data_IF_178926061444
#
_entry.id   IF_178926061444
#
_cell.length_a   1.000
_cell.length_b   1.000
_cell.length_c   1.000
_cell.angle_alpha   90.00
_cell.angle_beta   90.00
_cell.angle_gamma   90.00
#
_symmetry.space_group_name_H-M   'P 1'
#
loop_
_entity.id
_entity.type
_entity.pdbx_description
1 polymer ?
#
# COMPACT_ATOMS: atom_id res chain seq x y z
N UNK A 1 -45.18 -5.37 26.44
CA UNK A 1 -44.05 -5.81 25.70
C UNK A 1 -43.30 -4.43 24.85
N UNK A 2 -42.35 -3.89 25.69
CA UNK A 2 -41.51 -2.70 25.52
C UNK A 2 -40.25 -2.86 24.50
N UNK A 3 -40.41 -2.48 22.95
CA UNK A 3 -39.26 -2.92 22.57
C UNK A 3 -38.08 -2.04 22.86
N UNK A 4 -37.10 -2.45 23.21
CA UNK A 4 -35.71 -1.92 23.69
C UNK A 4 -35.15 -0.91 22.08
N UNK A 5 -35.73 0.12 21.58
CA UNK A 5 -35.16 0.90 20.65
C UNK A 5 -33.72 1.39 20.94
N UNK A 6 -32.50 0.72 20.29
CA UNK A 6 -31.30 1.51 20.75
C UNK A 6 -31.08 2.50 20.42
N UNK A 7 -30.63 3.46 21.57
CA UNK A 7 -30.20 4.44 21.93
C UNK A 7 -28.58 4.60 21.54
N UNK A 8 -28.17 4.12 20.80
CA UNK A 8 -26.39 3.93 20.34
C UNK A 8 -26.41 5.46 19.75
N UNK A 9 -26.29 6.68 20.88
CA UNK A 9 -25.80 8.07 20.31
C UNK A 9 -24.85 8.31 19.69
N UNK A 10 -25.20 9.20 18.94
CA UNK A 10 -24.14 9.93 18.11
C UNK A 10 -23.34 10.10 18.63
N UNK A 11 -23.16 11.31 19.82
CA UNK A 11 -21.78 10.95 20.57
C UNK A 11 -21.34 10.13 21.53
N UNK A 12 -21.67 9.00 21.45
CA UNK A 12 -21.06 7.70 21.72
C UNK A 12 -20.03 6.93 20.63
N UNK A 13 -20.86 7.44 19.30
CA UNK A 13 -20.22 6.80 18.14
C UNK A 13 -18.86 7.99 17.90
N UNK A 14 -19.18 9.20 18.05
CA UNK A 14 -17.97 9.81 17.62
C UNK A 14 -17.21 9.92 18.99
N UNK A 15 -17.25 9.74 20.42
CA UNK A 15 -16.26 9.69 21.03
C UNK A 15 -15.41 8.13 20.54
N UNK A 16 -16.07 7.01 20.44
CA UNK A 16 -15.70 6.05 20.09
C UNK A 16 -14.41 6.17 18.82
N UNK A 17 -15.17 6.97 17.58
CA UNK A 17 -14.09 7.37 16.39
C UNK A 17 -12.62 8.29 16.86
N UNK A 18 -13.15 9.50 17.81
CA UNK A 18 -12.46 10.21 18.79
C UNK A 18 -10.75 9.21 19.20
N UNK A 19 -11.36 8.21 20.01
CA UNK A 19 -10.61 7.22 20.61
C UNK A 19 -10.37 6.15 19.58
N UNK A 20 -10.18 5.82 19.06
CA UNK A 20 -9.79 4.94 17.76
C UNK A 20 -9.08 5.89 17.10
N UNK A 21 -8.79 7.07 16.61
CA UNK A 21 -8.30 7.95 15.97
C UNK A 21 -7.06 8.30 16.67
N UNK A 22 -7.23 8.81 18.06
CA UNK A 22 -6.19 8.09 19.02
C UNK A 22 -5.05 6.94 19.37
N UNK A 23 -5.61 5.93 19.13
CA UNK A 23 -4.90 4.68 19.41
C UNK A 23 -4.36 4.95 17.76
N UNK A 24 -4.70 4.95 16.52
CA UNK A 24 -4.39 5.26 15.34
C UNK A 24 -2.73 5.59 15.17
N UNK A 25 -3.01 7.57 15.73
CA UNK A 25 -1.96 8.35 15.49
C UNK A 25 -0.83 8.19 16.89
N UNK A 26 -1.21 7.19 17.76
CA UNK A 26 -0.64 6.74 19.01
C UNK A 26 0.64 5.69 18.20
N UNK A 27 0.17 4.90 17.37
CA UNK A 27 0.68 4.14 16.87
C UNK A 27 1.63 4.36 15.57
N UNK A 28 0.87 5.40 14.58
CA UNK A 28 2.04 6.29 13.76
C UNK A 28 2.99 6.32 14.15
N UNK A 29 3.28 7.54 15.64
CA UNK A 29 4.02 8.35 15.91
C UNK A 29 5.64 7.02 16.27
N UNK A 30 4.54 6.26 16.94
CA UNK A 30 5.64 4.90 17.32
C UNK A 30 6.33 4.41 16.09
N UNK A 31 5.87 4.00 15.18
CA UNK A 31 6.14 3.37 13.42
C UNK A 31 6.81 4.21 12.55
N UNK A 32 7.15 6.11 12.89
CA UNK A 32 8.20 6.67 12.70
C UNK A 32 9.46 6.79 12.92
N UNK A 33 9.67 5.62 14.07
CA UNK A 33 10.88 5.43 15.01
C UNK A 33 10.74 4.20 15.01
N UNK A 34 10.06 3.07 15.73
CA UNK A 34 10.45 1.99 15.11
C UNK A 34 9.54 0.78 14.21
N UNK A 35 10.24 -0.24 14.44
CA UNK A 35 9.68 -1.23 13.20
C UNK A 35 8.60 -1.81 13.69
N UNK A 36 7.02 -2.44 12.43
CA UNK A 36 6.34 -2.52 13.05
C UNK A 36 6.07 -3.70 13.70
N UNK A 37 7.17 -4.81 13.30
CA UNK A 37 7.27 -6.02 14.01
C UNK A 37 7.24 -5.97 15.71
N UNK A 38 7.31 -4.60 15.86
CA UNK A 38 8.16 -4.14 18.02
C UNK A 38 6.56 -3.52 18.05
N UNK A 39 5.67 -3.41 17.60
CA UNK A 39 4.46 -2.93 17.59
C UNK A 39 3.44 -3.84 18.10
N UNK A 40 3.19 -3.39 19.68
CA UNK A 40 1.77 -4.37 20.42
C UNK A 40 0.42 -4.05 20.61
N UNK A 41 -0.63 -4.22 20.61
CA UNK A 41 -1.99 -3.14 21.51
C UNK A 41 -1.68 -3.33 22.61
N UNK A 42 -0.79 -4.05 23.41
CA UNK A 42 -0.63 -3.30 25.06
C UNK A 42 0.52 -2.15 24.82
N UNK A 43 1.65 -1.96 23.81
CA UNK A 43 2.51 -0.58 23.83
C UNK A 43 1.85 0.04 23.37
N UNK A 44 0.80 0.02 22.23
CA UNK A 44 -0.33 1.22 21.89
C UNK A 44 -1.23 1.56 22.99
N UNK A 45 -1.66 0.60 24.06
CA UNK A 45 -2.45 1.67 24.76
C UNK A 45 -1.51 2.30 26.50
N UNK A 46 -0.26 1.57 26.45
CA UNK A 46 0.74 2.46 27.56
C UNK A 46 0.86 3.74 26.49
N UNK A 47 1.11 3.63 25.28
CA UNK A 47 1.23 5.34 24.88
C UNK A 47 0.40 6.38 24.39
N UNK A 48 -0.98 5.47 24.66
CA UNK A 48 -2.17 6.07 24.29
C UNK A 48 -2.65 6.75 25.08
N UNK A 49 -2.81 6.08 26.58
CA UNK A 49 -2.90 6.72 27.42
C UNK A 49 -4.41 5.97 27.78
N UNK A 50 -4.71 4.92 27.26
CA UNK A 50 -6.12 4.01 26.90
C UNK A 50 -5.40 2.92 28.16
N UNK A 51 -6.29 2.14 28.42
CA UNK A 51 -6.62 0.92 29.15
C UNK A 51 -6.57 0.04 27.68
N UNK A 52 -5.80 -0.99 28.21
CA UNK A 52 -5.64 -2.35 27.01
C UNK A 52 -7.24 -3.15 26.48
N UNK A 53 -8.38 -2.85 27.31
CA UNK A 53 -9.69 -3.87 26.96
C UNK A 53 -10.19 -2.89 26.23
N UNK A 54 -9.90 -1.22 26.36
CA UNK A 54 -10.25 -0.30 25.17
C UNK A 54 -9.83 -0.21 23.78
N UNK A 55 -8.28 -0.25 23.53
CA UNK A 55 -7.67 -0.93 22.62
C UNK A 55 -8.43 -2.20 21.65
N UNK A 56 -8.24 -3.11 22.82
CA UNK A 56 -9.17 -4.12 22.37
C UNK A 56 -10.50 -4.13 21.44
N UNK A 57 -10.99 -3.77 22.35
CA UNK A 57 -12.49 -3.24 21.76
C UNK A 57 -12.67 -2.51 20.29
N UNK A 58 -11.54 -1.71 20.26
CA UNK A 58 -11.34 -0.74 18.89
C UNK A 58 -10.80 -1.70 17.65
N UNK A 59 -9.57 -2.32 18.13
CA UNK A 59 -8.48 -3.32 17.50
C UNK A 59 -8.41 -4.95 17.92
N UNK A 60 -9.37 -5.87 17.15
CA UNK A 60 -9.50 -6.74 18.54
C UNK A 60 -7.91 -7.56 18.00
N UNK A 61 -7.69 -7.58 16.90
CA UNK A 61 -6.23 -7.90 16.59
C UNK A 61 -4.90 -6.92 16.13
N UNK A 62 -3.39 -7.52 16.44
CA UNK A 62 -2.43 -6.55 15.53
C UNK A 62 -3.00 -6.04 14.01
N UNK A 63 -3.40 -7.53 13.01
CA UNK A 63 -4.23 -7.36 12.13
C UNK A 63 -5.17 -6.21 11.70
N UNK A 64 -5.93 -5.91 12.39
CA UNK A 64 -7.04 -5.21 12.66
C UNK A 64 -6.03 -3.54 12.51
N UNK A 65 -5.08 -3.13 13.57
CA UNK A 65 -4.78 -2.33 13.85
C UNK A 65 -3.76 -1.83 12.45
N UNK A 66 -3.17 -2.77 12.13
CA UNK A 66 -2.17 -2.33 10.44
C UNK A 66 -3.44 -2.54 9.66
N UNK A 67 -4.30 -2.76 9.66
CA UNK A 67 -5.40 -2.74 8.34
C UNK A 67 -5.91 -1.59 8.46
N UNK A 68 -6.12 -0.78 9.64
CA UNK A 68 -6.74 0.64 9.67
C UNK A 68 -5.96 1.50 9.36
N UNK A 69 -4.18 0.96 9.69
CA UNK A 69 -3.16 2.19 9.50
C UNK A 69 -2.99 2.11 7.79
N UNK A 70 -3.63 0.91 7.28
CA UNK A 70 -2.97 0.68 5.76
C UNK A 70 -3.97 2.06 5.21
N UNK A 71 -5.82 1.53 5.55
CA UNK A 71 -6.13 2.66 4.91
C UNK A 71 -6.10 4.29 5.26
N UNK A 72 -5.37 4.50 6.31
CA UNK A 72 -5.18 6.04 6.39
C UNK A 72 -4.02 6.40 5.93
N UNK A 73 -2.88 5.60 5.93
CA UNK A 73 -1.43 5.65 4.66
C UNK A 73 -2.07 5.84 3.38
N UNK A 74 -2.81 5.02 2.67
CA UNK A 74 -3.04 5.40 1.31
C UNK A 74 -3.37 6.64 0.52
N UNK A 75 -4.27 7.09 1.10
CA UNK A 75 -4.88 8.03 0.76
C UNK A 75 -3.66 9.23 1.14
N UNK A 76 -2.57 9.41 2.06
CA UNK A 76 -1.68 10.55 1.98
C UNK A 76 -0.62 9.61 1.26
N UNK A 77 -0.44 8.94 0.57
CA UNK A 77 0.38 8.17 -0.51
C UNK A 77 -0.35 8.49 -1.93
N UNK A 78 -1.27 9.04 -1.32
CA UNK A 78 -2.08 9.25 -3.11
C UNK A 78 -1.83 7.51 -4.19
N UNK A 79 -2.32 6.57 -2.93
CA UNK A 79 -2.63 5.48 -3.61
C UNK A 79 -3.71 4.51 -3.99
N UNK A 80 -4.84 5.90 -3.51
CA UNK A 80 -6.10 5.69 -4.26
C UNK A 80 -6.62 6.26 -4.95
N UNK A 81 -5.86 7.11 -5.96
CA UNK A 81 -6.41 7.82 -6.43
C UNK A 81 -6.16 7.14 -8.17
N UNK A 82 -7.23 7.71 -9.07
CA UNK A 82 -6.57 6.74 -10.40
C UNK A 82 -5.80 7.04 -11.32
N UNK A 83 -5.14 6.18 -11.92
CA UNK A 83 -3.86 6.78 -12.74
C UNK A 83 -4.20 7.32 -13.51
N UNK A 84 -3.34 8.60 -14.22
CA UNK A 84 -3.74 9.49 -15.33
C UNK A 84 -3.44 8.21 -17.00
N UNK A 85 -3.62 8.90 -17.95
CA UNK A 85 -3.72 8.18 -18.81
C UNK A 85 -2.18 7.64 -19.45
N UNK A 86 -2.08 6.33 -20.26
CA UNK A 86 -0.54 5.44 -20.66
C UNK A 86 0.47 6.62 -21.18
N UNK A 87 -0.35 7.78 -21.80
CA UNK A 87 1.14 8.61 -21.98
C UNK A 87 1.43 9.87 -21.60
N UNK A 88 0.76 9.25 -20.21
CA UNK A 88 1.55 10.49 -19.05
C UNK A 88 1.27 9.73 -17.95
N UNK A 89 1.86 8.15 -17.83
CA UNK A 89 1.75 7.33 -17.11
C UNK A 89 3.46 7.70 -16.50
N UNK A 90 3.99 8.57 -17.45
CA UNK A 90 5.62 8.52 -16.73
C UNK A 90 5.74 9.65 -15.87
N UNK A 91 4.54 10.25 -15.35
CA UNK A 91 4.48 11.70 -14.61
C UNK A 91 4.18 11.19 -13.49
N UNK A 92 3.85 9.78 -13.35
CA UNK A 92 3.40 9.39 -11.67
C UNK A 92 4.64 9.48 -10.09
N UNK A 93 5.82 9.00 -10.84
CA UNK A 93 6.86 9.37 -9.98
C UNK A 93 7.05 10.57 -9.69
N UNK A 94 7.00 11.74 -10.45
CA UNK A 94 6.41 13.06 -10.14
C UNK A 94 5.67 13.20 -9.26
N UNK A 95 4.53 12.98 -9.14
CA UNK A 95 3.14 12.47 -8.36
C UNK A 95 3.34 12.00 -6.66
N UNK A 96 4.05 10.75 -6.72
CA UNK A 96 3.97 9.95 -5.78
C UNK A 96 5.19 10.03 -4.74
N UNK A 97 6.40 10.40 -5.43
CA UNK A 97 7.74 9.96 -4.82
C UNK A 97 7.83 11.41 -3.40
N UNK A 98 7.21 12.36 -4.11
CA UNK A 98 7.45 13.78 -3.40
C UNK A 98 6.69 12.98 -1.71
N UNK A 99 5.55 12.34 -1.50
CA UNK A 99 4.66 11.79 -0.61
C UNK A 99 5.49 11.05 0.09
N UNK A 100 6.43 10.02 -0.84
CA UNK A 100 7.01 8.93 -0.36
C UNK A 100 8.27 9.45 0.59
N UNK A 101 8.89 10.50 0.35
CA UNK A 101 9.66 11.94 0.79
C UNK A 101 9.51 11.85 2.26
N UNK A 102 7.97 12.84 2.39
CA UNK A 102 7.21 13.20 3.62
C UNK A 102 7.27 11.77 4.45
N UNK A 103 6.36 10.74 3.81
CA UNK A 103 6.66 9.75 4.81
C UNK A 103 7.76 8.51 5.20
N UNK A 104 8.70 9.02 4.32
CA UNK A 104 9.99 8.35 4.66
C UNK A 104 10.48 7.50 5.60
N UNK A 105 10.66 7.92 7.01
CA UNK A 105 10.76 7.31 7.53
C UNK A 105 9.69 6.41 8.47
N UNK A 106 8.43 6.31 8.22
CA UNK A 106 7.50 5.68 8.52
C UNK A 106 7.59 4.39 7.21
N UNK A 107 7.38 4.68 6.08
CA UNK A 107 8.01 3.72 4.76
C UNK A 107 8.73 2.54 5.15
N UNK A 108 10.06 2.88 5.70
CA UNK A 108 11.17 2.42 5.88
C UNK A 108 10.96 1.19 7.15
N UNK A 109 9.98 1.43 7.84
CA UNK A 109 9.72 1.11 9.23
C UNK A 109 8.50 -0.22 9.12
N UNK A 110 7.45 0.02 8.27
CA UNK A 110 6.27 -0.49 7.25
C UNK A 110 7.08 -1.82 6.51
N UNK A 111 7.95 -1.75 5.89
CA UNK A 111 7.95 -2.20 4.33
C UNK A 111 9.18 -3.61 4.55
N UNK A 112 8.52 -4.38 3.71
CA UNK A 112 9.49 -5.68 3.66
C UNK A 112 9.42 -6.20 5.39
N UNK A 113 7.82 -6.33 5.52
CA UNK A 113 7.36 -6.60 6.79
C UNK A 113 6.29 -7.74 6.97
N UNK A 114 6.12 -8.93 7.70
CA UNK A 114 5.45 -10.01 7.16
C UNK A 114 3.91 -9.17 7.55
N UNK A 115 3.79 -8.57 9.05
CA UNK A 115 2.35 -7.79 8.99
C UNK A 115 1.82 -6.60 8.31
N UNK A 116 2.41 -5.64 7.10
CA UNK A 116 2.70 -5.02 6.48
C UNK A 116 2.33 -5.60 5.18
N UNK A 117 2.92 -6.68 4.73
CA UNK A 117 2.35 -7.17 3.59
C UNK A 117 1.47 -7.95 3.11
N UNK A 118 0.78 -8.50 4.67
CA UNK A 118 -0.45 -9.06 4.61
C UNK A 118 -1.53 -8.09 4.05
N UNK A 119 -1.37 -6.57 4.31
CA UNK A 119 -2.33 -5.89 4.20
C UNK A 119 -2.37 -5.56 2.80
N UNK A 120 -0.66 -5.73 2.25
CA UNK A 120 -0.78 -5.01 0.50
C UNK A 120 -1.25 -6.13 -0.27
N UNK A 121 -1.17 -7.41 0.35
CA UNK A 121 -1.61 -9.00 -0.58
C UNK A 121 -3.53 -8.51 -0.42
N UNK A 122 -4.05 -8.45 0.99
CA UNK A 122 -5.20 -8.57 0.82
C UNK A 122 -5.34 -7.17 -0.51
N UNK A 123 -5.26 -6.13 -0.33
CA UNK A 123 -6.07 -4.74 -1.02
C UNK A 123 -5.19 -5.03 -2.46
N UNK A 124 -4.46 -6.40 -2.90
CA UNK A 124 -3.88 -6.73 -4.12
C UNK A 124 -4.80 -6.39 -5.23
N UNK A 125 -6.08 -6.79 -5.33
CA UNK A 125 -7.28 -7.25 -6.52
C UNK A 125 -7.62 -5.67 -6.49
N UNK A 126 -7.86 -4.86 -5.54
CA UNK A 126 -8.34 -3.43 -5.87
C UNK A 126 -7.56 -2.43 -6.76
N UNK A 127 -6.18 -2.70 -6.13
CA UNK A 127 -5.02 -1.74 -6.56
C UNK A 127 -4.45 -2.62 -8.38
N UNK A 128 -3.99 -3.77 -8.16
CA UNK A 128 -3.96 -4.51 -9.74
C UNK A 128 -4.90 -4.18 -10.38
N UNK A 129 -6.27 -4.49 -10.05
CA UNK A 129 -7.51 -4.58 -10.87
C UNK A 129 -7.32 -3.08 -11.50
N UNK A 130 -7.43 -2.07 -10.71
CA UNK A 130 -7.24 -0.48 -10.96
C UNK A 130 -6.50 -0.38 -12.11
N UNK A 131 -5.08 -0.95 -12.00
CA UNK A 131 -4.27 -0.66 -12.57
C UNK A 131 -3.97 -1.04 -14.44
N UNK A 132 -4.14 -2.23 -14.27
CA UNK A 132 -4.54 -3.30 -15.37
C UNK A 132 -6.11 -3.03 -16.22
N UNK A 133 -6.96 -2.26 -15.63
CA UNK A 133 -8.57 -1.65 -16.56
C UNK A 133 -7.67 -0.71 -17.04
N UNK A 134 -6.84 0.81 -16.04
CA UNK A 134 -6.63 1.94 -16.95
C UNK A 134 -5.64 1.81 -17.83
N UNK A 135 -4.61 0.88 -17.80
CA UNK A 135 -3.67 0.82 -18.46
C UNK A 135 -4.14 0.14 -20.08
N UNK A 136 -5.11 -0.91 -19.71
CA UNK A 136 -5.47 -1.52 -21.18
C UNK A 136 -6.61 -1.25 -21.88
N UNK A 137 -7.06 0.03 -21.41
CA UNK A 137 -8.24 1.02 -21.92
C UNK A 137 -7.02 1.38 -23.32
N UNK A 138 -6.35 1.94 -23.39
CA UNK A 138 -5.14 2.14 -24.51
C UNK A 138 -4.41 1.18 -25.02
N UNK A 139 -4.48 -0.16 -24.35
CA UNK A 139 -3.36 -1.35 -25.07
C UNK A 139 -4.41 -2.37 -25.85
N UNK A 140 -5.37 -1.87 -26.81
CA UNK A 140 -7.11 -3.07 -26.86
C UNK A 140 -6.30 -4.45 -27.42
N UNK A 141 -5.04 -4.74 -27.82
CA UNK A 141 -4.72 -5.88 -28.82
C UNK A 141 -3.80 -6.81 -27.61
N UNK A 142 -3.77 -6.04 -26.64
CA UNK A 142 -2.89 -7.30 -25.79
C UNK A 142 -4.01 -8.55 -25.17
N UNK A 143 -3.41 -9.35 -25.20
CA UNK A 143 -4.03 -10.87 -24.22
C UNK A 143 -4.00 -10.58 -22.71
N UNK A 144 -5.17 -11.30 -22.04
CA UNK A 144 -5.15 -10.65 -20.76
C UNK A 144 -3.88 -11.23 -20.02
N UNK A 145 -3.06 -11.94 -20.19
CA UNK A 145 -1.72 -12.00 -19.50
C UNK A 145 -0.62 -10.83 -20.07
N UNK A 146 -0.66 -10.81 -20.94
CA UNK A 146 0.10 -10.03 -21.84
C UNK A 146 0.25 -8.60 -21.20
N UNK A 147 -1.42 -7.93 -20.78
CA UNK A 147 -1.95 -6.58 -20.18
C UNK A 147 -1.60 -7.01 -18.66
N UNK A 148 -1.56 -7.90 -18.18
CA UNK A 148 -1.67 -8.91 -16.73
C UNK A 148 -0.10 -7.83 -16.59
N UNK A 149 0.69 -9.07 -17.46
CA UNK A 149 2.51 -8.89 -17.28
C UNK A 149 2.86 -7.19 -17.17
N UNK A 150 2.29 -6.52 -18.57
CA UNK A 150 2.99 -5.41 -18.95
C UNK A 150 2.80 -4.42 -18.05
N UNK A 151 1.11 -4.13 -17.27
CA UNK A 151 0.86 -3.36 -16.61
C UNK A 151 1.18 -3.85 -14.89
N UNK A 152 1.65 -4.59 -14.24
CA UNK A 152 2.44 -4.98 -13.02
C UNK A 152 3.58 -4.72 -13.32
N UNK A 153 4.65 -4.63 -14.80
CA UNK A 153 5.80 -4.35 -14.60
C UNK A 153 5.97 -3.03 -14.95
N UNK A 154 4.85 -2.37 -15.31
CA UNK A 154 5.23 -0.55 -15.46
C UNK A 154 5.10 -0.35 -14.10
N UNK A 155 3.86 -0.93 -13.45
CA UNK A 155 3.50 -0.30 -11.83
C UNK A 155 4.48 -0.63 -10.91
N UNK A 156 5.78 -1.35 -11.16
CA UNK A 156 6.96 -1.28 -10.55
C UNK A 156 7.70 -0.11 -9.94
N UNK A 157 7.50 0.33 -10.96
CA UNK A 157 8.41 2.04 -11.13
C UNK A 157 8.08 3.22 -10.40
N UNK A 158 6.67 2.99 -10.05
CA UNK A 158 6.18 4.17 -9.04
C UNK A 158 6.02 3.49 -7.23
N UNK A 159 6.24 2.36 -6.94
CA UNK A 159 5.86 1.64 -5.83
C UNK A 159 6.49 2.25 -4.60
N UNK A 160 5.91 2.46 -3.68
CA UNK A 160 7.12 2.52 -2.20
C UNK A 160 8.50 1.65 -2.50
N UNK A 161 8.32 0.64 -2.64
CA UNK A 161 9.52 -0.34 -2.85
C UNK A 161 10.83 0.01 -3.97
N UNK A 162 10.27 0.45 -5.39
CA UNK A 162 11.05 0.94 -5.89
C UNK A 162 11.68 2.24 -5.52
N UNK A 163 10.96 3.39 -5.21
CA UNK A 163 11.25 4.41 -4.68
C UNK A 163 12.42 4.09 -3.19
N UNK A 164 12.17 3.42 -2.26
CA UNK A 164 13.10 3.22 -1.22
C UNK A 164 14.58 2.43 -1.97
N UNK A 165 14.47 1.36 -2.48
CA UNK A 165 15.52 1.01 -3.51
C UNK A 165 16.30 2.10 -4.25
N UNK A 166 15.67 2.57 -5.19
CA UNK A 166 16.53 4.16 -5.53
C UNK A 166 17.05 4.53 -5.08
N UNK A 167 16.08 5.15 -3.74
CA UNK A 167 16.91 6.68 -2.72
C UNK A 167 17.79 5.86 -1.96
N UNK A 168 17.56 4.28 -0.89
CA UNK A 168 18.34 3.55 -0.22
C UNK A 168 19.57 2.98 -0.81
N UNK A 169 19.36 2.13 -1.86
CA UNK A 169 20.07 1.13 -2.50
C UNK A 169 21.23 2.22 -3.26
N UNK A 170 20.46 2.46 -4.41
CA UNK A 170 21.34 3.60 -5.39
C UNK A 170 22.22 4.56 -4.71
N UNK A 171 21.29 4.63 -3.92
CA UNK A 171 22.09 6.40 -3.35
C UNK A 171 21.46 7.81 -4.36
N UNK A 172 20.40 7.69 -5.22
CA UNK A 172 19.96 9.04 -6.25
C UNK A 172 19.58 9.88 -5.40
N UNK A 173 19.68 11.10 -5.71
CA UNK A 173 19.13 11.83 -5.29
C UNK A 173 17.50 12.30 -5.44
N UNK A 174 16.31 12.82 -4.87
CA UNK A 174 15.08 12.92 -4.96
C UNK A 174 15.10 13.66 -6.51
N UNK A 175 15.42 14.63 -7.66
CA UNK A 175 15.46 14.39 -8.74
C UNK A 175 15.59 13.20 -10.09
N UNK A 176 16.81 12.94 -9.52
CA UNK A 176 16.92 11.82 -10.17
C UNK A 176 16.40 10.34 -10.06
N UNK A 177 16.20 10.23 -8.76
CA UNK A 177 15.23 8.74 -8.57
C UNK A 177 13.81 8.91 -9.41
N UNK A 178 13.24 10.14 -9.81
CA UNK A 178 12.45 10.61 -10.11
C UNK A 178 12.48 10.08 -12.02
N UNK A 179 13.41 10.87 -12.23
CA UNK A 179 14.20 10.62 -13.78
C UNK A 179 13.87 9.50 -14.25
N UNK A 180 14.91 8.68 -13.52
CA UNK A 180 15.26 7.12 -13.41
C UNK A 180 14.22 6.43 -13.80
N UNK A 181 12.77 6.76 -12.54
CA UNK A 181 11.55 6.02 -12.72
C UNK A 181 11.15 6.15 -13.73
N UNK A 182 10.61 7.56 -14.18
CA UNK A 182 9.84 8.21 -15.04
C UNK A 182 10.45 7.11 -16.46
N UNK A 183 11.42 7.40 -16.87
CA UNK A 183 12.73 6.85 -18.00
C UNK A 183 12.29 5.17 -18.44
N UNK A 184 11.86 4.76 -16.84
CA UNK A 184 11.81 3.21 -16.98
C UNK A 184 10.36 2.96 -17.61
N UNK A 185 9.55 4.04 -16.83
CA UNK A 185 7.66 4.04 -17.56
C UNK A 185 8.05 3.71 -18.65
N UNK A 186 8.27 4.85 -19.48
CA UNK A 186 8.72 5.09 -20.92
C UNK A 186 9.11 4.10 -21.74
N UNK A 187 10.21 3.66 -21.14
CA UNK A 187 10.52 2.70 -22.08
C UNK A 187 10.20 1.22 -22.01
N UNK A 188 9.67 0.83 -20.89
CA UNK A 188 8.35 -0.18 -21.06
C UNK A 188 7.07 0.33 -21.53
N UNK A 189 6.47 1.37 -21.32
CA UNK A 189 5.66 1.68 -22.50
C UNK A 189 5.88 1.77 -23.74
N UNK A 190 6.67 1.95 -24.26
CA UNK A 190 7.50 1.80 -25.42
C UNK A 190 7.42 0.70 -26.17
N UNK A 191 7.87 -0.39 -25.27
CA UNK A 191 8.20 -1.49 -25.74
C UNK A 191 7.25 -2.18 -25.82
N UNK A 192 6.11 -2.54 -24.96
CA UNK A 192 4.71 -3.15 -24.68
C UNK A 192 3.90 -2.18 -26.25
N UNK A 193 4.00 -1.09 -26.37
CA UNK A 193 3.38 -0.45 -27.91
C UNK A 193 4.06 -1.12 -29.14
N UNK A 194 5.33 -1.00 -29.19
CA UNK A 194 5.86 -1.37 -30.59
C UNK A 194 6.10 -2.94 -30.75
N UNK A 195 5.92 -4.01 -29.25
CA UNK A 195 5.79 -5.30 -29.97
C UNK A 195 5.81 -5.97 -28.42
N UNK A 196 4.43 -6.54 -28.01
CA UNK A 196 4.28 -7.03 -26.69
C UNK A 196 4.76 -8.91 -26.72
N UNK A 197 5.16 -9.36 -27.68
CA UNK A 197 5.34 -10.70 -27.78
C UNK A 197 6.37 -10.66 -26.51
N UNK A 198 7.64 -9.76 -26.35
CA UNK A 198 8.61 -10.30 -25.01
C UNK A 198 8.11 -10.06 -23.70
N UNK A 199 6.72 -10.38 -23.58
CA UNK A 199 6.17 -10.85 -22.49
C UNK A 199 5.28 -12.46 -22.25
N UNK A 200 5.14 -12.75 -23.52
CA UNK A 200 4.43 -14.50 -23.93
C UNK A 200 5.94 -15.70 -23.79
N UNK A 201 5.61 -14.88 -22.03
CA UNK A 201 6.53 -16.96 -21.64
C UNK A 201 5.86 -17.89 -20.98
N UNK A 202 6.29 -18.85 -21.08
CA UNK A 202 5.41 -20.30 -20.32
C UNK A 202 4.81 -19.75 -19.39
N UNK A 203 3.85 -20.16 -18.89
CA UNK A 203 3.16 -19.92 -17.45
C UNK A 203 4.58 -20.84 -16.67
N UNK A 204 4.91 -20.48 -15.50
CA UNK A 204 5.88 -20.96 -14.69
C UNK A 204 4.50 -21.97 -13.65
N UNK A 205 4.64 -23.69 -13.00
CA UNK A 205 4.10 -23.68 -12.09
C UNK A 205 3.67 -23.17 -11.22
N UNK A 206 2.47 -22.44 -10.65
CA UNK A 206 2.29 -21.22 -9.29
C UNK A 206 2.50 -22.14 -8.31
N UNK A 207 3.93 -21.54 -8.16
CA UNK A 207 4.87 -21.97 -6.17
C UNK A 207 3.03 -21.82 -5.14
N UNK A 208 2.71 -22.95 -5.15
CA UNK A 208 1.32 -22.88 -4.23
C UNK A 208 2.63 -22.20 -2.99
N UNK A 209 2.64 -21.22 -2.21
CA UNK A 209 3.15 -21.03 -1.14
C UNK A 209 1.89 -21.07 0.13
N UNK A 210 2.37 -22.90 0.24
CA UNK A 210 1.70 -23.42 1.30
C UNK A 210 2.48 -22.64 2.44
N UNK A 211 0.80 -21.62 3.43
CA UNK A 211 1.58 -21.87 4.93
C UNK A 211 2.25 -22.88 5.31
N UNK A 212 3.40 -22.50 5.89
CA UNK A 212 4.54 -23.16 6.72
C UNK A 212 3.43 -22.83 8.08
N UNK A 213 3.13 -24.42 8.22
CA UNK A 213 3.04 -24.77 9.54
C UNK A 213 4.01 -24.80 10.50
N UNK A 214 3.89 -23.95 11.34
CA UNK A 214 5.18 -24.08 12.15
C UNK A 214 4.65 -25.29 13.64
N UNK A 215 5.68 -25.95 13.93
CA UNK A 215 5.32 -26.84 14.95
C UNK A 215 5.16 -26.16 16.64
#
# INVERSE_FOLDING_TARGET
MSTSRSYQSPLREAQAALTAERILMTAKDYLERHDIESLTLRRVARLSDVSAPTVYAHFPTMDDLVGAFFHWLKPRLALDRPLPPLDRLHEVPALLFPRYEAHGALLRNLMNKPSWDRQRLKDRGSRHGGWIETIGAELPGLTPEQLRRAALSIASYWGPTHWRWLRDTCGYGPEEARRVAAWGIQALVGAVRRDPSGLDFPAEPTLSHQPEERP
#
